data_IF_146397486979
#
_entry.id   IF_146397486979
#
_cell.length_a   1.000
_cell.length_b   1.000
_cell.length_c   1.000
_cell.angle_alpha   90.00
_cell.angle_beta   90.00
_cell.angle_gamma   90.00
#
_symmetry.space_group_name_H-M   'P 1'
#
loop_
_entity.id
_entity.type
_entity.pdbx_description
1 polymer ?
#
# COMPACT_ATOMS: atom_id res chain seq x y z
N UNK A 1 -34.87 -5.17 -8.58
CA UNK A 1 -34.08 -3.75 -8.12
C UNK A 1 -32.61 -4.61 -9.00
N UNK A 2 -32.18 -4.07 -10.29
CA UNK A 2 -31.00 -4.40 -10.67
C UNK A 2 -29.96 -3.54 -10.32
N UNK A 3 -29.09 -4.28 -9.60
CA UNK A 3 -27.71 -3.36 -9.13
C UNK A 3 -27.35 -3.15 -10.41
N UNK A 4 -26.80 -1.47 -10.47
CA UNK A 4 -26.62 -0.79 -11.47
C UNK A 4 -25.18 -0.74 -11.32
N UNK A 5 -24.20 -1.91 -11.96
CA UNK A 5 -22.25 -2.14 -11.57
C UNK A 5 -22.36 -0.60 -12.24
N UNK A 6 -21.85 0.55 -11.33
CA UNK A 6 -21.51 2.08 -11.12
C UNK A 6 -19.76 1.44 -11.38
N UNK A 7 -19.59 1.22 -12.88
CA UNK A 7 -18.05 1.13 -13.40
C UNK A 7 -17.01 1.50 -12.63
N UNK A 8 -15.55 1.03 -12.51
CA UNK A 8 -14.45 1.86 -11.73
C UNK A 8 -15.05 3.43 -12.11
N UNK A 9 -14.92 4.03 -10.72
CA UNK A 9 -14.56 4.61 -10.90
C UNK A 9 -13.01 5.89 -10.43
N UNK A 10 -12.24 7.02 -10.45
CA UNK A 10 -11.15 7.57 -10.86
C UNK A 10 -10.87 7.10 -9.61
N UNK A 11 -11.08 7.32 -7.96
CA UNK A 11 -10.94 7.44 -6.64
C UNK A 11 -10.63 5.97 -6.63
N UNK A 12 -11.10 4.94 -7.43
CA UNK A 12 -10.92 3.35 -7.16
C UNK A 12 -9.49 3.03 -7.44
N UNK A 13 -9.17 3.94 -8.86
CA UNK A 13 -7.84 3.48 -9.41
C UNK A 13 -6.60 4.03 -8.81
N UNK A 14 -7.09 5.53 -8.23
CA UNK A 14 -5.75 6.06 -7.58
C UNK A 14 -5.79 4.89 -5.99
N UNK A 15 -7.15 4.79 -5.06
CA UNK A 15 -6.92 4.57 -3.98
C UNK A 15 -6.04 3.10 -4.69
N UNK A 16 -6.46 1.87 -5.34
CA UNK A 16 -5.80 0.70 -5.67
C UNK A 16 -4.05 1.28 -6.07
N UNK A 17 -3.60 1.80 -6.73
CA UNK A 17 -1.90 2.45 -6.68
C UNK A 17 -1.69 2.35 -5.32
N UNK A 18 -2.39 3.76 -4.19
CA UNK A 18 -1.49 3.43 -2.98
C UNK A 18 -2.01 2.36 -2.65
N UNK A 19 -3.28 1.55 -2.25
CA UNK A 19 -2.74 0.22 -1.40
C UNK A 19 -1.63 -1.03 -2.33
N UNK A 20 -1.18 -0.92 -3.27
CA UNK A 20 -0.59 -1.15 -4.04
C UNK A 20 1.01 -0.90 -3.25
N UNK A 21 1.32 0.31 -3.60
CA UNK A 21 2.11 0.88 -3.17
C UNK A 21 2.76 0.67 -1.33
N UNK A 22 1.43 0.97 -0.56
CA UNK A 22 2.03 0.16 0.50
C UNK A 22 2.23 -1.14 0.18
N UNK A 23 1.47 -2.03 0.08
CA UNK A 23 2.48 -3.10 -0.04
C UNK A 23 3.92 -3.42 -0.54
N UNK A 24 3.75 -2.90 -1.60
CA UNK A 24 5.54 -2.47 -2.22
C UNK A 24 6.17 -2.57 -0.90
N UNK A 25 5.70 -1.33 -0.12
CA UNK A 25 6.63 -0.61 1.12
C UNK A 25 6.29 -2.00 2.24
N UNK A 26 5.87 -2.72 2.37
CA UNK A 26 5.66 -3.41 3.38
C UNK A 26 6.18 -4.83 3.18
N UNK A 27 6.67 -5.12 1.77
CA UNK A 27 7.59 -6.37 1.32
C UNK A 27 9.02 -6.00 1.07
N UNK A 28 9.14 -4.70 1.20
CA UNK A 28 10.67 -4.20 0.22
C UNK A 28 11.10 -3.47 1.60
N UNK A 29 12.67 -3.02 1.90
CA UNK A 29 13.31 -2.16 2.09
C UNK A 29 12.75 -0.57 2.39
N UNK A 30 12.25 -0.36 1.38
CA UNK A 30 11.48 1.12 1.40
C UNK A 30 10.37 1.43 2.85
N UNK A 31 9.95 0.25 3.33
CA UNK A 31 8.72 0.47 4.53
C UNK A 31 9.59 0.53 5.32
N UNK A 32 11.03 -0.40 5.85
CA UNK A 32 11.54 -1.15 7.13
C UNK A 32 12.91 -1.08 6.61
N UNK A 33 13.25 0.40 7.99
CA UNK A 33 14.49 0.26 8.28
C UNK A 33 15.06 -0.55 9.98
N UNK A 34 15.87 -1.52 9.00
CA UNK A 34 16.56 -2.61 10.23
C UNK A 34 17.34 -2.28 10.94
N UNK A 35 17.00 -1.49 12.25
CA UNK A 35 17.95 -1.06 13.21
C UNK A 35 17.74 -1.57 14.38
N UNK A 36 18.74 -2.38 14.98
CA UNK A 36 18.39 -2.97 16.30
C UNK A 36 18.30 -1.52 17.18
N UNK A 37 17.32 -2.60 18.27
CA UNK A 37 16.86 -3.88 18.55
C UNK A 37 15.73 -3.96 17.86
N UNK A 38 14.67 -3.43 17.62
CA UNK A 38 13.38 -3.48 16.42
C UNK A 38 13.38 -2.57 15.44
N UNK A 39 12.85 -3.19 14.14
CA UNK A 39 12.90 -2.70 12.83
C UNK A 39 12.22 -0.71 12.98
N UNK A 40 12.65 -0.03 12.22
CA UNK A 40 12.15 1.40 12.31
C UNK A 40 11.38 1.17 11.24
N UNK A 41 9.51 1.60 11.15
CA UNK A 41 9.14 1.37 9.74
C UNK A 41 8.53 2.84 9.59
N UNK A 42 8.40 3.14 7.87
CA UNK A 42 8.11 3.73 7.17
C UNK A 42 6.72 3.49 6.26
N UNK A 43 6.71 2.52 6.19
CA UNK A 43 5.26 1.77 5.42
C UNK A 43 3.91 2.42 6.16
N UNK A 44 3.83 2.70 7.00
CA UNK A 44 2.58 3.52 7.68
C UNK A 44 2.58 5.14 7.11
N UNK A 45 3.40 5.48 6.21
CA UNK A 45 3.02 6.96 5.42
C UNK A 45 1.92 6.75 4.35
N UNK A 46 1.81 5.52 3.08
CA UNK A 46 0.53 5.48 2.40
C UNK A 46 -0.30 5.72 2.95
N UNK A 47 -0.49 4.56 4.25
CA UNK A 47 -1.76 5.04 5.05
C UNK A 47 -2.05 6.19 5.80
N UNK A 48 -1.25 6.99 5.55
CA UNK A 48 -1.43 8.93 6.27
C UNK A 48 -1.90 9.27 4.67
N UNK A 49 -1.63 8.99 3.92
CA UNK A 49 -1.69 9.34 2.70
C UNK A 49 -3.35 9.23 1.81
N UNK A 50 -3.34 7.98 2.16
CA UNK A 50 -4.85 7.77 2.01
C UNK A 50 -5.74 8.27 2.85
N UNK A 51 -5.52 8.46 4.09
CA UNK A 51 -6.33 8.51 5.20
C UNK A 51 -6.71 10.38 4.78
N UNK A 52 -5.72 10.96 4.51
CA UNK A 52 -6.10 12.08 3.98
C UNK A 52 -7.12 12.49 2.71
N UNK A 53 -6.94 11.72 2.02
CA UNK A 53 -7.46 11.89 0.69
C UNK A 53 -8.60 10.98 0.40
N UNK A 54 -9.11 9.90 1.35
CA UNK A 54 -10.36 9.13 1.36
C UNK A 54 -10.90 8.80 2.53
N UNK A 55 -10.35 8.72 4.00
CA UNK A 55 -10.66 8.68 4.97
C UNK A 55 -10.88 7.55 5.72
N UNK A 56 -11.70 7.56 6.35
CA UNK A 56 -11.14 6.26 7.29
C UNK A 56 -11.19 4.62 7.32
N UNK A 57 -12.54 4.23 6.30
CA UNK A 57 -12.91 3.09 6.15
C UNK A 57 -11.60 2.52 5.17
N UNK A 58 -11.07 3.51 3.97
CA UNK A 58 -10.19 3.30 3.18
C UNK A 58 -8.66 3.06 3.68
N UNK A 59 -8.26 4.05 4.68
CA UNK A 59 -7.37 3.80 5.83
C UNK A 59 -6.84 3.12 6.01
N UNK A 60 -7.99 2.15 7.15
CA UNK A 60 -8.32 1.13 7.71
C UNK A 60 -8.09 -0.23 6.64
N UNK A 61 -8.24 0.12 5.81
CA UNK A 61 -8.13 -1.30 4.84
C UNK A 61 -6.68 -1.15 4.28
N UNK A 62 -5.45 0.21 4.46
CA UNK A 62 -4.70 0.08 4.23
C UNK A 62 -3.45 -0.13 5.47
N UNK A 63 -4.42 -0.12 6.19
CA UNK A 63 -3.40 -0.73 7.79
C UNK A 63 -3.83 -2.15 7.80
N UNK A 64 -5.00 -2.65 7.51
CA UNK A 64 -4.65 -3.99 7.19
C UNK A 64 -4.04 -4.83 6.26
N UNK A 65 -4.08 -3.85 4.87
CA UNK A 65 -2.79 -4.37 4.34
C UNK A 65 -1.39 -4.59 4.90
N UNK A 66 -0.88 -3.35 5.29
CA UNK A 66 0.24 -3.19 6.10
C UNK A 66 0.58 -4.42 7.67
N UNK A 67 -0.48 -4.45 8.41
CA UNK A 67 -0.51 -5.08 9.71
C UNK A 67 -0.26 -7.26 8.60
N UNK A 68 -0.94 -7.72 7.64
CA UNK A 68 -0.48 -8.43 7.58
C UNK A 68 0.68 -8.97 6.13
N UNK A 69 1.06 -7.84 5.52
CA UNK A 69 2.67 -7.52 5.29
C UNK A 69 3.52 -7.55 6.75
N UNK A 70 2.92 -7.17 7.71
CA UNK A 70 4.14 -6.97 8.60
C UNK A 70 4.12 -8.37 9.48
N UNK A 71 3.18 -8.98 9.31
CA UNK A 71 2.86 -10.35 10.31
C UNK A 71 3.59 -11.49 9.33
N UNK A 72 3.35 -11.09 8.36
CA UNK A 72 3.93 -12.10 7.39
C UNK A 72 5.47 -11.97 7.48
N UNK A 73 6.30 -11.05 7.32
CA UNK A 73 7.60 -10.48 7.34
C UNK A 73 8.45 -10.68 8.67
N UNK A 74 7.44 -10.53 9.72
CA UNK A 74 8.11 -10.96 10.92
C UNK A 74 7.71 -12.74 10.85
N UNK A 75 7.74 -12.92 10.21
CA UNK A 75 7.36 -14.89 10.92
C UNK A 75 8.60 -15.70 9.81
N UNK A 76 9.39 -14.99 9.04
CA UNK A 76 11.26 -15.25 8.73
C UNK A 76 11.94 -15.30 10.09
N UNK A 77 12.56 -16.66 9.48
CA UNK A 77 13.69 -17.07 10.99
C UNK A 77 14.81 -16.13 11.12
N UNK A 78 15.19 -15.50 10.39
CA UNK A 78 16.15 -14.26 10.11
C UNK A 78 15.67 -13.29 10.63
N UNK A 79 14.60 -12.47 11.18
CA UNK A 79 14.41 -11.38 11.42
C UNK A 79 14.91 -11.14 13.00
N UNK A 80 15.05 -10.15 13.42
CA UNK A 80 15.36 -9.42 14.67
C UNK A 80 14.61 -10.71 15.98
N UNK A 81 15.05 -10.27 16.89
CA UNK A 81 14.24 -11.26 18.10
C UNK A 81 13.29 -10.13 18.36
N UNK A 82 13.49 -8.79 18.53
CA UNK A 82 12.43 -7.99 18.76
C UNK A 82 10.83 -8.05 17.94
N UNK A 83 11.57 -7.94 16.49
CA UNK A 83 10.28 -8.38 15.39
C UNK A 83 9.84 -9.74 15.90
N UNK A 84 10.22 -10.40 16.45
CA UNK A 84 9.63 -11.88 16.05
C UNK A 84 7.89 -12.07 17.01
N UNK A 85 7.71 -11.00 17.81
CA UNK A 85 6.93 -11.04 18.84
C UNK A 85 5.32 -10.40 17.88
N UNK A 86 5.43 -10.05 16.56
CA UNK A 86 4.69 -9.39 15.03
C UNK A 86 3.80 -10.69 14.85
N UNK A 87 4.85 -11.79 14.66
CA UNK A 87 4.62 -12.90 14.09
C UNK A 87 3.80 -14.03 14.81
N UNK A 88 2.62 -14.84 14.63
CA UNK A 88 1.70 -15.78 15.38
C UNK A 88 2.26 -16.99 15.01
N UNK A 89 3.33 -16.84 14.60
CA UNK A 89 4.11 -18.44 14.45
C UNK A 89 5.36 -18.28 15.20
N UNK A 90 5.71 -17.63 15.79
CA UNK A 90 7.26 -17.36 16.73
C UNK A 90 6.59 -16.84 18.10
N UNK A 91 5.69 -17.01 18.44
CA UNK A 91 5.63 -16.29 19.84
C UNK A 91 4.49 -17.39 20.30
N UNK A 92 4.65 -17.64 22.02
CA UNK A 92 3.54 -18.27 22.73
C UNK A 92 2.44 -17.59 22.48
N UNK A 93 2.15 -16.88 22.52
CA UNK A 93 0.84 -15.62 22.32
C UNK A 93 -0.13 -15.28 20.92
N UNK A 94 0.04 -16.25 19.95
CA UNK A 94 -0.38 -16.12 18.41
C UNK A 94 -1.43 -14.84 18.57
N UNK A 95 -2.57 -15.04 18.93
CA UNK A 95 -3.26 -14.08 18.66
C UNK A 95 -2.96 -12.45 19.46
N UNK A 96 -2.35 -12.37 20.74
CA UNK A 96 -1.26 -11.16 20.32
C UNK A 96 -1.07 -10.57 19.52
N UNK A 97 0.10 -11.90 18.95
CA UNK A 97 1.04 -10.98 17.44
C UNK A 97 -0.33 -10.49 16.33
N UNK A 98 -0.90 -11.01 16.33
CA UNK A 98 -2.14 -11.02 15.51
C UNK A 98 -2.72 -9.56 15.53
N UNK A 99 -3.33 -9.25 16.69
CA UNK A 99 -3.88 -8.21 17.21
C UNK A 99 -2.64 -7.10 17.02
N UNK A 100 -1.37 -7.01 17.83
CA UNK A 100 0.01 -5.78 17.39
C UNK A 100 0.17 -6.22 16.44
N UNK A 101 0.54 -7.21 15.02
CA UNK A 101 0.69 -6.71 13.74
C UNK A 101 -0.61 -5.98 12.99
N UNK A 102 -1.57 -6.62 13.74
CA UNK A 102 -2.55 -6.07 12.01
C UNK A 102 -3.91 -5.21 12.99
N UNK A 103 -4.23 -5.54 13.99
CA UNK A 103 -4.87 -4.82 15.27
C UNK A 103 -4.86 -3.68 14.92
N UNK A 104 -3.32 -2.96 15.46
CA UNK A 104 -3.24 -1.93 16.06
C UNK A 104 -2.73 -1.11 14.56
N UNK A 105 -2.56 -1.48 13.49
CA UNK A 105 -2.17 -0.78 11.98
C UNK A 105 -3.70 -1.16 11.55
N UNK A 106 -5.00 -1.61 11.45
CA UNK A 106 -6.05 -1.12 11.40
C UNK A 106 -6.62 -0.23 12.19
N UNK A 107 -6.30 0.04 13.28
CA UNK A 107 -6.73 1.46 14.54
C UNK A 107 -6.01 2.38 14.03
N UNK A 108 -4.74 2.39 13.43
CA UNK A 108 -3.81 3.75 13.06
C UNK A 108 -4.93 4.26 12.04
N UNK A 109 -4.91 3.49 11.14
CA UNK A 109 -5.28 4.02 10.04
C UNK A 109 -6.86 4.74 10.06
N UNK A 110 -7.83 3.92 10.81
CA UNK A 110 -9.13 4.29 10.97
C UNK A 110 -8.67 5.75 12.19
N UNK A 111 -8.23 5.98 12.98
CA UNK A 111 -8.11 6.83 13.80
C UNK A 111 -7.58 8.39 13.02
N UNK A 112 -6.41 7.85 11.81
CA UNK A 112 -5.74 9.10 11.35
C UNK A 112 -7.22 9.32 10.02
N UNK A 113 -7.67 8.56 9.37
CA UNK A 113 -9.15 9.10 8.62
C UNK A 113 -9.77 9.83 9.72
N UNK A 114 -9.93 9.08 11.06
CA UNK A 114 -10.87 10.49 11.37
C UNK A 114 -10.53 11.84 11.54
N UNK A 115 -9.29 11.64 12.03
CA UNK A 115 -8.27 13.24 12.45
C UNK A 115 -8.27 14.00 10.71
N UNK A 116 -8.00 13.55 9.81
CA UNK A 116 -8.24 13.69 8.52
C UNK A 116 -9.98 14.76 8.11
N UNK A 117 -10.57 13.36 8.40
CA UNK A 117 -11.94 13.98 8.05
C UNK A 117 -12.50 15.30 8.98
N UNK A 118 -11.95 15.52 10.01
CA UNK A 118 -11.61 16.54 10.82
C UNK A 118 -11.45 17.87 10.25
N UNK A 119 -9.76 17.55 9.93
CA UNK A 119 -9.36 18.73 9.52
C UNK A 119 -9.68 19.18 7.88
N UNK A 120 -10.17 17.69 7.37
CA UNK A 120 -10.79 18.69 5.67
C UNK A 120 -11.98 19.61 6.07
N UNK A 121 -12.29 19.23 7.13
CA UNK A 121 -14.02 20.31 6.97
C UNK A 121 -12.99 21.89 7.85
N UNK A 122 -12.01 21.46 8.13
CA UNK A 122 -11.72 22.94 9.07
C UNK A 122 -10.83 24.41 8.10
N UNK A 123 -11.16 25.37 8.57
CA UNK A 123 -10.57 26.59 8.19
C UNK A 123 -9.15 26.60 7.36
N UNK A 124 -8.18 26.36 8.19
CA UNK A 124 -7.56 26.06 8.19
C UNK A 124 -6.61 24.91 7.83
N UNK A 125 -6.95 24.30 6.51
CA UNK A 125 -7.22 22.98 5.95
C UNK A 125 -5.09 22.76 5.96
N UNK A 126 -4.45 23.45 5.09
CA UNK A 126 -2.58 23.07 5.49
C UNK A 126 -2.66 23.29 6.46
N UNK A 127 -2.41 23.59 7.50
CA UNK A 127 -1.80 23.53 8.64
C UNK A 127 -2.17 22.33 9.47
N UNK A 128 -3.60 22.24 9.77
CA UNK A 128 -4.20 21.22 9.56
C UNK A 128 -3.88 19.85 9.39
N UNK A 129 -3.54 19.53 8.04
CA UNK A 129 -2.92 18.49 7.52
C UNK A 129 -1.40 18.15 7.66
N UNK A 130 -1.10 19.20 7.78
CA UNK A 130 0.43 19.51 8.08
C UNK A 130 0.93 18.41 9.83
N UNK A 131 -0.46 19.17 10.90
CA UNK A 131 -0.22 18.64 11.78
C UNK A 131 -0.43 17.38 12.09
N UNK A 132 -1.72 17.12 11.51
CA UNK A 132 -2.18 15.48 11.53
C UNK A 132 -1.24 14.55 10.80
N UNK A 133 -0.22 14.92 9.82
CA UNK A 133 0.86 14.39 9.56
C UNK A 133 1.73 14.20 10.20
N UNK A 134 2.51 15.09 10.72
CA UNK A 134 3.32 15.16 12.54
C UNK A 134 2.94 14.40 13.36
N UNK A 135 1.21 14.07 13.98
CA UNK A 135 0.84 13.31 14.43
C UNK A 135 1.00 12.21 14.23
N UNK A 136 1.03 11.52 13.05
CA UNK A 136 0.87 10.27 12.72
C UNK A 136 2.17 9.29 13.38
N UNK A 137 3.13 9.83 12.90
CA UNK A 137 4.37 9.01 13.53
C UNK A 137 4.05 8.16 14.75
N UNK A 138 4.33 9.69 15.81
CA UNK A 138 4.23 9.12 17.09
C UNK A 138 2.80 8.53 18.03
N UNK A 139 1.87 8.89 17.01
CA UNK A 139 -0.08 7.82 16.78
C UNK A 139 0.77 6.44 16.33
N UNK A 140 1.45 6.12 15.96
CA UNK A 140 1.69 5.20 15.34
C UNK A 140 2.55 4.37 16.19
N UNK A 141 3.65 4.85 16.53
CA UNK A 141 4.57 4.30 17.52
C UNK A 141 3.95 3.68 19.18
N UNK A 142 3.17 4.90 19.97
CA UNK A 142 2.66 4.95 20.81
C UNK A 142 1.25 3.27 20.47
N UNK A 143 0.77 3.40 19.67
CA UNK A 143 -0.35 2.27 19.23
C UNK A 143 0.94 0.78 19.64
N UNK A 144 1.76 0.85 18.96
CA UNK A 144 2.49 -0.16 18.73
C UNK A 144 3.25 -0.71 20.13
N UNK A 145 3.60 0.60 20.74
CA UNK A 145 4.59 0.34 21.74
C UNK A 145 3.68 -0.06 22.91
N UNK A 146 2.72 0.80 23.33
CA UNK A 146 1.23 0.70 23.75
C UNK A 146 0.62 -1.05 23.99
N UNK A 147 0.55 -1.56 22.48
CA UNK A 147 -0.38 -2.86 22.60
C UNK A 147 1.34 -3.80 22.85
N UNK A 148 2.38 -3.35 22.72
CA UNK A 148 3.34 -4.11 23.00
C UNK A 148 3.30 -4.40 24.70
N UNK A 149 3.70 -3.31 25.03
CA UNK A 149 3.79 -3.55 26.72
C UNK A 149 2.39 -3.76 27.22
N UNK A 150 1.39 -4.19 26.77
CA UNK A 150 -0.41 -5.05 27.77
C UNK A 150 -0.04 -6.25 26.92
N UNK A 151 0.41 -6.60 25.41
CA UNK A 151 0.48 -8.01 24.90
C UNK A 151 1.33 -8.59 25.11
N UNK A 152 2.95 -7.95 25.75
CA UNK A 152 4.02 -8.41 25.37
C UNK A 152 5.39 -8.06 26.50
N UNK A 153 4.70 -8.21 27.62
CA UNK A 153 5.28 -7.17 28.61
C UNK A 153 7.12 -7.79 28.84
N UNK A 154 7.12 -8.68 28.39
CA UNK A 154 8.70 -8.99 28.79
C UNK A 154 9.28 -8.25 27.34
N UNK A 155 8.83 -8.24 26.21
CA UNK A 155 9.57 -7.30 25.29
C UNK A 155 10.24 -6.27 25.41
N UNK A 156 9.62 -5.71 26.88
CA UNK A 156 10.95 -3.88 27.18
C UNK A 156 10.43 -2.96 26.88
N UNK A 157 9.18 -2.86 26.14
CA UNK A 157 8.55 -1.94 25.20
C UNK A 157 7.52 -1.39 26.02
N UNK A 158 7.14 -0.40 26.34
CA UNK A 158 5.69 0.10 26.57
C UNK A 158 5.82 1.57 25.76
N UNK A 159 4.19 2.17 26.27
CA UNK A 159 3.75 3.15 25.52
C UNK A 159 4.92 4.87 25.97
N UNK A 160 5.87 4.29 26.73
CA UNK A 160 6.55 6.05 26.91
C UNK A 160 7.89 5.69 25.96
N UNK A 161 7.97 3.73 25.59
CA UNK A 161 9.06 4.40 24.30
C UNK A 161 8.57 4.87 23.02
N UNK A 162 6.91 5.34 23.31
CA UNK A 162 6.63 6.35 21.88
C UNK A 162 7.36 7.52 21.95
N UNK A 163 7.77 7.89 23.23
CA UNK A 163 8.51 9.36 23.35
C UNK A 163 9.50 9.57 22.99
N UNK A 164 10.48 8.55 23.42
CA UNK A 164 11.98 8.40 22.66
C UNK A 164 12.16 8.80 21.42
N UNK A 165 11.77 9.93 20.72
CA UNK A 165 12.45 10.20 19.40
C UNK A 165 13.44 10.39 19.46
N UNK A 166 14.12 9.65 17.81
CA UNK A 166 15.47 9.56 17.71
C UNK A 166 15.61 10.98 16.28
N UNK A 167 16.42 10.64 15.49
CA UNK A 167 16.90 11.60 14.24
C UNK A 167 15.89 10.89 13.43
N UNK A 168 15.83 9.65 13.42
CA UNK A 168 15.31 8.88 12.28
C UNK A 168 13.76 9.24 12.56
N UNK A 169 13.08 9.81 13.42
CA UNK A 169 11.87 9.86 13.96
C UNK A 169 11.15 10.98 13.45
N UNK A 170 12.22 11.62 13.49
CA UNK A 170 11.86 13.29 13.11
C UNK A 170 11.67 13.44 11.22
N UNK A 171 13.00 12.78 10.50
CA UNK A 171 13.03 12.50 9.47
C UNK A 171 11.68 11.66 8.71
N UNK A 172 10.99 10.92 9.10
CA UNK A 172 10.13 10.12 8.69
C UNK A 172 8.80 11.19 8.80
N UNK A 173 9.01 12.03 10.01
CA UNK A 173 7.40 12.70 10.01
C UNK A 173 7.84 13.76 9.66
N UNK A 174 8.91 14.39 8.63
CA UNK A 174 9.01 14.98 7.94
C UNK A 174 8.73 14.63 6.38
N UNK A 175 9.42 13.42 6.03
CA UNK A 175 8.91 12.79 5.09
C UNK A 175 7.60 12.54 5.15
N UNK A 176 6.67 12.52 5.85
CA UNK A 176 5.29 12.18 6.24
C UNK A 176 4.12 13.36 5.89
N UNK A 177 4.45 14.20 6.40
CA UNK A 177 4.20 15.97 6.16
C UNK A 177 4.26 16.13 4.90
N UNK A 178 5.60 15.57 3.89
CA UNK A 178 6.04 16.19 2.56
C UNK A 178 5.01 15.23 1.74
N UNK A 179 4.84 14.24 2.10
CA UNK A 179 4.43 13.32 1.48
C UNK A 179 2.38 13.77 1.27
N UNK A 180 1.75 13.57 2.83
CA UNK A 180 0.98 14.04 2.25
C UNK A 180 0.12 15.49 1.65
N UNK A 181 1.35 16.64 1.71
CA UNK A 181 0.90 17.66 1.31
C UNK A 181 1.34 18.06 -0.16
N UNK A 182 2.22 16.98 -1.14
CA UNK A 182 1.93 16.62 -2.48
C UNK A 182 1.04 16.07 -2.64
N UNK A 183 1.00 14.93 -2.06
CA UNK A 183 -0.14 14.03 -2.69
C UNK A 183 -1.67 14.85 -2.86
N UNK A 184 -1.78 16.10 -1.57
CA UNK A 184 -3.26 16.80 -1.68
C UNK A 184 -2.91 18.09 -2.99
N UNK A 185 -1.54 18.33 -3.14
CA UNK A 185 -1.85 19.48 -4.27
C UNK A 185 -2.17 19.02 -5.32
N UNK A 186 -1.23 17.73 -5.90
CA UNK A 186 -1.38 16.52 -7.09
C UNK A 186 -3.15 16.05 -7.14
N UNK A 187 -3.69 15.62 -6.20
CA UNK A 187 -4.72 15.14 -6.18
C UNK A 187 -5.70 16.11 -6.24
N UNK A 188 -5.83 17.26 -5.92
CA UNK A 188 -7.03 18.39 -5.72
C UNK A 188 -6.08 19.55 -7.79
N UNK A 189 -5.09 19.08 -7.98
CA UNK A 189 -4.73 19.85 -9.26
C UNK A 189 -5.30 20.10 -10.41
N UNK A 190 -5.49 21.02 -11.25
CA UNK A 190 -6.41 20.83 -12.26
C UNK A 190 -6.62 19.75 -13.51
N UNK A 191 -4.98 19.38 -13.36
CA UNK A 191 -4.56 18.06 -14.37
C UNK A 191 -5.46 17.04 -13.88
N UNK A 192 -5.33 16.96 -12.30
CA UNK A 192 -5.86 15.44 -12.34
C UNK A 192 -7.45 15.60 -12.04
N UNK A 193 -8.29 17.25 -11.54
CA UNK A 193 -9.73 17.14 -11.72
C UNK A 193 -9.95 17.00 -13.11
N UNK A 194 -9.58 17.77 -14.29
CA UNK A 194 -9.79 17.11 -15.49
C UNK A 194 -9.76 15.69 -16.32
N UNK A 195 -8.44 15.49 -15.74
CA UNK A 195 -8.16 13.35 -15.74
C UNK A 195 -9.52 12.79 -15.24
N UNK A 196 -9.87 13.45 -14.15
CA UNK A 196 -10.91 12.44 -12.98
C UNK A 196 -12.64 13.18 -13.67
N UNK A 197 -12.79 13.76 -14.35
CA UNK A 197 -14.13 14.16 -14.95
C UNK A 197 -13.96 13.46 -16.32
N UNK A 198 -13.32 13.17 -17.09
CA UNK A 198 -12.78 12.12 -17.98
C UNK A 198 -12.55 11.05 -17.78
N UNK A 199 -12.65 9.91 -16.75
CA UNK A 199 -12.35 8.82 -16.53
C UNK A 199 -14.05 8.10 -15.84
N UNK A 200 -14.30 9.56 -15.35
CA UNK A 200 -15.87 9.25 -14.37
C UNK A 200 -17.10 9.23 -15.49
N UNK A 201 -17.04 9.55 -16.58
CA UNK A 201 -18.00 9.88 -17.49
C UNK A 201 -18.39 8.75 -17.77
N UNK A 202 -20.04 8.79 -17.25
CA UNK A 202 -20.85 7.67 -17.51
C UNK A 202 -20.94 7.35 -18.98
N UNK A 203 -21.03 7.84 -20.06
CA UNK A 203 -21.26 7.14 -21.10
C UNK A 203 -20.07 6.65 -21.87
N UNK A 204 -19.12 6.90 -21.58
CA UNK A 204 -18.24 6.00 -21.81
C UNK A 204 -17.64 4.56 -21.50
N UNK A 205 -18.25 4.58 -20.01
CA UNK A 205 -18.22 3.09 -19.03
C UNK A 205 -19.24 2.17 -19.80
N UNK A 206 -19.76 2.73 -20.47
CA UNK A 206 -20.83 1.27 -21.75
C UNK A 206 -20.36 0.49 -23.20
N UNK A 207 -19.15 0.97 -22.89
CA UNK A 207 -18.50 0.07 -24.72
C UNK A 207 -17.24 -0.13 -24.33
N UNK A 208 -16.90 -0.89 -23.18
CA UNK A 208 -15.89 -1.93 -23.22
C UNK A 208 -16.10 -3.32 -23.64
N UNK A 209 -15.85 -3.81 -24.92
CA UNK A 209 -15.69 -4.39 -25.75
C UNK A 209 -15.52 -5.78 -24.80
N UNK A 210 -16.51 -7.20 -25.19
CA UNK A 210 -15.74 -8.27 -24.70
C UNK A 210 -14.02 -8.53 -25.44
N UNK A 211 -14.19 -8.26 -26.05
CA UNK A 211 -12.48 -8.43 -27.05
C UNK A 211 -11.11 -7.57 -25.95
N UNK A 212 -11.67 -6.25 -25.59
CA UNK A 212 -10.56 -5.51 -24.61
C UNK A 212 -10.65 -6.22 -23.44
N UNK A 213 -11.81 -6.47 -22.50
CA UNK A 213 -12.02 -7.16 -21.39
C UNK A 213 -11.09 -8.67 -21.49
N UNK A 214 -11.23 -9.79 -22.63
CA UNK A 214 -10.24 -10.32 -22.69
C UNK A 214 -8.71 -9.93 -22.69
N UNK A 215 -8.67 -8.84 -23.51
CA UNK A 215 -6.84 -8.55 -23.98
C UNK A 215 -6.61 -8.15 -22.77
N UNK A 216 -7.35 -7.40 -21.92
CA UNK A 216 -6.39 -7.19 -20.38
C UNK A 216 -6.60 -8.19 -19.38
N UNK A 217 -7.30 -9.21 -19.51
CA UNK A 217 -7.35 -10.92 -18.73
C UNK A 217 -6.45 -11.33 -19.14
N UNK A 218 -6.04 -11.38 -20.86
CA UNK A 218 -4.56 -12.50 -20.90
C UNK A 218 -3.08 -11.09 -20.49
N UNK A 219 -3.58 -10.31 -20.45
CA UNK A 219 -2.33 -8.96 -19.84
C UNK A 219 -1.93 -9.69 -18.65
N UNK A 220 -2.63 -9.19 -17.83
CA UNK A 220 -2.96 -9.85 -16.26
C UNK A 220 -2.36 -10.67 -15.85
N UNK A 221 -2.96 -12.32 -16.85
CA UNK A 221 -2.13 -13.50 -16.77
C UNK A 221 -0.46 -13.59 -16.95
N UNK A 222 -0.24 -12.73 -18.08
CA UNK A 222 0.97 -12.78 -18.76
C UNK A 222 1.91 -12.57 -17.63
N UNK A 223 1.69 -10.87 -17.36
CA UNK A 223 2.49 -10.24 -16.14
C UNK A 223 2.80 -11.26 -15.11
N UNK A 224 1.45 -11.78 -14.57
CA UNK A 224 1.72 -12.64 -13.66
C UNK A 224 2.74 -14.09 -13.50
N UNK A 225 2.25 -14.61 -15.04
CA UNK A 225 3.37 -15.82 -15.37
C UNK A 225 4.78 -14.90 -15.51
N UNK A 226 5.07 -13.78 -15.72
CA UNK A 226 6.74 -13.83 -15.81
C UNK A 226 6.91 -13.16 -14.34
N UNK A 227 6.16 -12.36 -13.72
CA UNK A 227 6.29 -12.27 -12.15
C UNK A 227 6.61 -13.67 -11.11
N UNK A 228 5.64 -14.21 -11.26
CA UNK A 228 6.17 -16.02 -10.66
C UNK A 228 7.30 -16.49 -11.68
N UNK A 229 7.56 -16.74 -12.81
CA UNK A 229 8.98 -17.32 -13.33
C UNK A 229 10.08 -16.51 -13.16
N UNK A 230 9.95 -15.60 -12.95
CA UNK A 230 11.19 -14.27 -12.55
C UNK A 230 11.80 -15.12 -10.84
N UNK A 231 10.50 -14.63 -10.37
CA UNK A 231 10.92 -15.28 -8.85
C UNK A 231 10.97 -16.75 -9.15
N UNK A 232 10.48 -17.55 -9.66
CA UNK A 232 11.02 -19.15 -9.14
C UNK A 232 12.63 -19.05 -9.83
N UNK A 233 13.10 -18.48 -10.96
CA UNK A 233 14.61 -18.47 -11.30
C UNK A 233 15.27 -18.05 -10.43
N UNK A 234 15.02 -16.65 -10.10
CA UNK A 234 15.99 -16.29 -8.92
C UNK A 234 15.94 -17.03 -7.71
N UNK A 235 15.22 -17.80 -7.48
CA UNK A 235 15.37 -18.65 -6.15
C UNK A 235 15.98 -19.98 -6.58
N UNK A 236 15.59 -20.52 -7.60
CA UNK A 236 16.81 -21.93 -7.84
C UNK A 236 18.18 -21.36 -8.60
N UNK A 237 18.33 -20.07 -8.66
CA UNK A 237 19.55 -19.44 -9.52
C UNK A 237 20.74 -19.54 -7.78
N UNK A 238 19.66 -19.24 -7.15
CA UNK A 238 20.01 -18.77 -5.73
C UNK A 238 20.91 -19.94 -5.41
N UNK A 239 19.49 -20.96 -4.96
CA UNK A 239 20.23 -22.04 -4.08
C UNK A 239 21.59 -23.44 -5.22
N UNK A 240 21.39 -23.11 -6.27
CA UNK A 240 22.32 -23.09 -7.52
C UNK A 240 23.37 -22.75 -7.33
N UNK A 241 23.45 -21.85 -6.80
CA UNK A 241 25.17 -20.83 -6.48
C UNK A 241 25.48 -21.33 -4.90
N UNK A 242 24.62 -21.73 -4.23
CA UNK A 242 25.28 -21.80 -2.67
C UNK A 242 25.63 -23.43 -2.59
N UNK A 243 25.39 -23.95 -3.72
CA UNK A 243 25.91 -25.37 -4.17
C UNK A 243 27.04 -25.66 -4.48
N UNK A 244 27.20 -24.54 -5.96
CA UNK A 244 28.76 -24.30 -6.41
C UNK A 244 29.53 -23.85 -5.53
N UNK A 245 29.32 -23.30 -4.30
CA UNK A 245 30.63 -22.53 -3.48
C UNK A 245 30.21 -23.60 -2.45
N UNK A 246 30.16 -24.71 -2.48
CA UNK A 246 29.81 -25.76 -1.22
C UNK A 246 28.81 -25.12 0.22
N UNK A 247 28.14 -24.55 -0.06
CA UNK A 247 27.50 -24.08 1.20
C UNK A 247 26.27 -25.35 1.29
N UNK A 248 26.21 -25.80 2.34
CA UNK A 248 25.26 -26.81 2.66
C UNK A 248 23.45 -25.98 2.78
N UNK A 249 22.53 -25.86 2.09
CA UNK A 249 21.40 -25.27 2.77
C UNK A 249 20.48 -26.36 3.24
N UNK A 250 20.57 -25.94 4.38
CA UNK A 250 19.83 -26.46 5.91
C UNK A 250 17.96 -26.45 5.24
N UNK A 251 17.11 -27.15 5.91
CA UNK A 251 15.63 -26.38 5.70
C UNK A 251 15.76 -25.67 6.27
N UNK A 252 16.33 -24.50 7.41
CA UNK A 252 16.23 -23.51 7.89
C UNK A 252 16.28 -22.28 6.41
N UNK A 253 17.27 -21.88 6.32
CA UNK A 253 17.82 -21.86 4.91
C UNK A 253 16.95 -21.75 4.11
N UNK A 254 16.12 -22.81 3.16
CA UNK A 254 15.83 -22.64 2.42
C UNK A 254 14.27 -22.23 2.85
N UNK A 255 13.59 -22.02 4.10
CA UNK A 255 12.45 -21.58 4.51
C UNK A 255 12.40 -20.19 4.13
N UNK A 256 14.05 -19.58 4.59
CA UNK A 256 14.26 -18.02 4.37
C UNK A 256 14.06 -17.76 3.35
N UNK A 257 14.94 -18.75 2.36
CA UNK A 257 15.22 -17.89 0.68
C UNK A 257 13.41 -18.73 0.29
N UNK A 258 12.50 -19.05 0.65
CA UNK A 258 11.39 -19.58 -0.14
C UNK A 258 10.24 -18.22 0.63
N UNK A 259 10.94 -17.82 2.06
CA UNK A 259 10.07 -16.29 2.59
C UNK A 259 10.56 -15.17 1.79
N UNK A 260 11.42 -15.20 1.60
CA UNK A 260 12.48 -14.26 0.88
C UNK A 260 11.37 -13.73 -1.00
N UNK A 261 11.90 -14.89 -1.62
CA UNK A 261 10.38 -15.15 -2.60
C UNK A 261 9.69 -14.68 -2.65
N UNK A 262 8.74 -14.89 -1.69
CA UNK A 262 7.31 -15.04 -1.60
C UNK A 262 6.99 -13.12 -1.33
N UNK A 263 8.16 -12.63 -0.37
CA UNK A 263 8.32 -11.17 -0.63
C UNK A 263 8.72 -10.49 -1.74
N UNK A 264 9.88 -11.02 -2.56
CA UNK A 264 10.06 -10.65 -3.67
C UNK A 264 9.03 -10.73 -5.16
N UNK A 265 8.01 -11.80 -5.07
CA UNK A 265 6.66 -12.34 -5.69
C UNK A 265 6.08 -10.93 -5.38
N UNK A 266 5.36 -10.86 -3.98
CA UNK A 266 4.44 -9.64 -3.95
C UNK A 266 4.91 -8.49 -3.72
N UNK A 267 6.09 -7.74 -4.03
CA UNK A 267 6.34 -6.68 -4.31
C UNK A 267 6.52 -6.86 -6.01
N UNK A 268 6.91 -7.69 -6.93
CA UNK A 268 7.11 -7.67 -8.32
C UNK A 268 5.19 -7.39 -8.68
N UNK A 269 4.11 -8.39 -8.02
CA UNK A 269 2.73 -8.54 -8.51
C UNK A 269 2.48 -6.89 -8.10
N UNK A 270 2.44 -6.70 -6.89
CA UNK A 270 2.10 -4.79 -6.36
C UNK A 270 2.58 -3.72 -8.00
N UNK A 271 3.83 -3.96 -8.43
CA UNK A 271 4.78 -2.97 -9.51
C UNK A 271 3.78 -3.37 -11.09
N UNK A 272 3.38 -4.40 -10.87
CA UNK A 272 2.77 -4.97 -12.24
C UNK A 272 1.48 -4.42 -12.60
N UNK A 273 0.56 -4.56 -10.96
CA UNK A 273 -1.16 -3.87 -10.95
C UNK A 273 -0.25 -2.49 -10.80
N UNK A 274 0.22 -2.02 -10.69
CA UNK A 274 -0.09 -0.24 -10.66
C UNK A 274 0.58 0.10 -12.23
N UNK A 275 1.37 -0.80 -12.66
CA UNK A 275 1.65 -0.15 -14.17
C UNK A 275 0.04 -0.79 -15.18
N UNK A 276 -0.65 -1.56 -14.58
CA UNK A 276 -1.79 -1.98 -15.38
C UNK A 276 -2.95 -0.91 -15.09
N UNK A 277 -2.82 -0.54 -13.64
CA UNK A 277 -4.20 0.88 -13.44
C UNK A 277 -3.75 2.11 -14.43
N UNK A 278 -2.24 1.96 -14.59
CA UNK A 278 -1.75 3.42 -15.38
C UNK A 278 -2.30 3.09 -16.58
N UNK A 279 -2.44 2.03 -17.57
CA UNK A 279 -2.46 1.89 -18.68
C UNK A 279 -3.72 1.66 -19.20
N UNK A 280 -4.38 1.04 -17.89
CA UNK A 280 -6.28 1.13 -17.78
C UNK A 280 -6.60 3.14 -18.32
N UNK A 281 -5.69 3.64 -17.32
CA UNK A 281 -6.04 4.84 -17.58
C UNK A 281 -5.86 5.54 -17.95
N UNK A 282 -4.34 5.64 -19.22
CA UNK A 282 -4.50 6.07 -20.08
C UNK A 282 -4.97 5.84 -21.22
N UNK A 283 -5.88 4.86 -21.66
CA UNK A 283 -6.69 3.75 -22.31
C UNK A 283 -8.30 4.98 -22.31
N UNK A 284 -8.59 4.70 -20.92
CA UNK A 284 -9.87 5.10 -20.76
C UNK A 284 -9.66 7.00 -21.39
N UNK A 285 -8.20 7.83 -21.10
CA UNK A 285 -8.28 8.90 -21.49
C UNK A 285 -8.54 9.10 -23.28
N UNK A 286 -7.66 7.98 -23.27
CA UNK A 286 -7.90 7.94 -24.63
C UNK A 286 -9.10 7.76 -25.56
N UNK A 287 -9.75 6.81 -25.08
CA UNK A 287 -11.32 6.61 -25.91
C UNK A 287 -11.82 7.58 -25.66
N UNK A 288 -11.82 8.36 -24.44
CA UNK A 288 -12.75 9.86 -24.33
C UNK A 288 -12.35 10.64 -25.14
N UNK A 289 -10.77 10.83 -25.94
CA UNK A 289 -10.34 11.71 -26.34
C UNK A 289 -11.18 11.65 -28.08
N UNK A 290 -10.79 10.38 -27.95
CA UNK A 290 -11.61 9.78 -29.88
C UNK A 290 -13.28 9.71 -29.76
N UNK A 291 -14.11 10.08 -28.68
CA UNK A 291 -15.23 10.18 -28.23
C UNK A 291 -15.62 11.37 -29.12
N UNK A 292 -14.95 12.08 -28.18
CA UNK A 292 -15.28 13.94 -28.31
C UNK A 292 -14.69 14.23 -29.85
N UNK A 293 -13.35 13.48 -30.59
CA UNK A 293 -13.54 14.21 -31.58
C UNK A 293 -14.61 13.45 -32.49
N UNK A 294 -15.23 12.76 -32.52
CA UNK A 294 -16.37 11.80 -33.26
C UNK A 294 -17.57 13.04 -33.19
N UNK A 295 -17.65 13.54 -31.93
CA UNK A 295 -19.19 14.59 -32.22
C UNK A 295 -18.99 15.49 -32.75
N UNK A 296 -19.45 15.99 -33.15
CA UNK A 296 -20.22 17.49 -33.87
C UNK A 296 -20.27 18.57 -32.65
N UNK A 297 -19.44 19.49 -32.90
CA UNK A 297 -19.09 20.80 -32.01
C UNK A 297 -20.14 21.40 -31.88
N UNK A 298 -21.28 21.48 -33.21
CA UNK A 298 -22.65 22.04 -32.79
C UNK A 298 -23.62 21.64 -32.70
N UNK A 299 -24.05 20.82 -32.66
CA UNK A 299 -25.09 19.68 -32.84
C UNK A 299 -25.16 18.75 -31.59
N UNK A 300 -23.72 18.48 -31.03
CA UNK A 300 -23.53 17.56 -29.93
C UNK A 300 -24.23 16.14 -30.16
N UNK A 301 -23.95 15.63 -31.91
CA UNK A 301 -24.42 14.14 -32.28
C UNK A 301 -23.72 13.60 -32.77
N UNK A 302 -23.09 12.60 -32.86
CA UNK A 302 -21.82 11.86 -33.45
C UNK A 302 -22.13 12.17 -35.26
N UNK A 303 -21.16 12.41 -35.76
CA UNK A 303 -20.87 12.60 -36.81
C UNK A 303 -21.43 11.69 -38.12
N UNK A 304 -21.62 11.47 -38.90
CA UNK A 304 -21.70 10.66 -40.17
C UNK A 304 -20.21 10.35 -40.80
N UNK A 305 -19.72 9.55 -40.17
CA UNK A 305 -18.35 8.71 -41.38
C UNK A 305 -19.26 8.14 -42.28
#
# INVERSE_FOLDING_TARGET
>A
MKLKWRGLQFEHYILGILLAVEWIMSFTFLGYIHIPPISITTAHIPIVVIACLFGPVESSVAGLFFGLGSMYKASALYVMLGDRIFSPFQTDFPIGSILLSVGTRVLFGFLMGCIFKIVNKSRYKWAGKSLAALIATPLHALLVYGAMGILFPESGFNYKSSFRWGVNDYAIAAICILAVILSDIIYHSSFVTHYKNVINDSELRQHWSVKMKMSLFIIIIFVFCIAAFSTIYFASRTEYMFGVYGVKVTKKIAQDILHLQVQFLAAMISLNFILLVIILMIYNYMKHREYIGEMDALTNVMGRR
#
